data_IF_385292941231
#
_entry.id   IF_385292941231
#
_cell.length_a   1.000
_cell.length_b   1.000
_cell.length_c   1.000
_cell.angle_alpha   90.00
_cell.angle_beta   90.00
_cell.angle_gamma   90.00
#
_symmetry.space_group_name_H-M   'P 1'
#
loop_
_entity.id
_entity.type
_entity.pdbx_description
1 polymer ?
#
# COMPACT_ATOMS: atom_id res chain seq x y z
N UNK A 1 12.11 39.05 6.12
CA UNK A 1 11.37 37.60 6.49
C UNK A 1 12.15 36.65 6.25
N UNK A 2 12.75 35.32 6.49
CA UNK A 2 13.20 34.21 5.96
C UNK A 2 12.29 33.55 5.84
N UNK A 3 11.52 33.21 4.96
CA UNK A 3 10.38 31.99 4.69
C UNK A 3 11.61 30.74 5.39
N UNK A 4 11.77 30.29 6.37
CA UNK A 4 12.28 28.56 6.34
C UNK A 4 11.76 28.23 5.60
N UNK A 5 12.32 27.16 4.85
CA UNK A 5 11.96 26.48 3.82
C UNK A 5 11.64 25.09 4.82
N UNK A 6 9.82 24.61 4.57
CA UNK A 6 9.64 23.94 5.90
C UNK A 6 10.10 22.06 5.65
N UNK A 7 10.45 21.65 6.74
CA UNK A 7 10.74 20.34 6.39
C UNK A 7 9.93 19.41 5.26
N UNK A 8 11.24 18.60 4.88
CA UNK A 8 11.07 18.15 3.22
C UNK A 8 11.22 16.61 3.99
N UNK A 9 10.42 15.44 3.41
CA UNK A 9 10.96 14.38 3.65
C UNK A 9 11.72 13.99 1.85
N UNK A 10 12.48 13.08 2.38
CA UNK A 10 13.48 12.75 1.23
C UNK A 10 13.47 11.27 0.71
N UNK A 11 12.93 10.53 -0.22
CA UNK A 11 12.98 8.92 0.27
C UNK A 11 14.53 8.40 -0.49
N UNK A 12 14.31 7.24 0.42
CA UNK A 12 15.53 6.90 -0.11
C UNK A 12 15.50 5.09 -0.62
N UNK A 13 15.58 5.02 -2.14
CA UNK A 13 15.05 3.67 -2.67
C UNK A 13 16.32 3.01 -2.99
N UNK A 14 16.32 1.52 -2.42
CA UNK A 14 17.26 0.21 -2.73
C UNK A 14 17.49 0.41 -3.87
N UNK A 15 18.58 -0.06 -4.46
CA UNK A 15 19.35 -0.28 -5.98
C UNK A 15 20.18 -1.59 -5.83
N UNK A 16 20.08 -2.17 -7.14
CA UNK A 16 20.62 -3.46 -6.78
C UNK A 16 22.16 -3.13 -7.42
N UNK A 17 22.41 -2.00 -8.18
CA UNK A 17 23.69 -1.87 -8.98
C UNK A 17 23.53 0.19 -8.78
N UNK A 18 24.40 0.58 -7.97
CA UNK A 18 24.65 2.24 -8.49
C UNK A 18 24.48 3.00 -9.32
N UNK A 19 25.50 2.45 -10.78
CA UNK A 19 26.01 2.96 -11.34
C UNK A 19 24.97 2.48 -12.59
N UNK A 20 24.38 1.69 -12.82
CA UNK A 20 23.25 1.14 -13.81
C UNK A 20 22.27 2.24 -13.28
N UNK A 21 21.65 2.49 -11.86
CA UNK A 21 20.59 2.96 -11.97
C UNK A 21 20.58 4.85 -12.07
N UNK A 22 21.72 5.00 -11.66
CA UNK A 22 22.02 6.68 -11.53
C UNK A 22 21.99 6.86 -13.09
N UNK A 23 22.50 5.77 -14.14
CA UNK A 23 22.32 5.99 -15.40
C UNK A 23 20.92 6.16 -16.23
N UNK A 24 20.27 5.33 -15.45
CA UNK A 24 18.77 5.02 -15.55
C UNK A 24 18.07 6.44 -15.51
N UNK A 25 18.32 7.08 -14.27
CA UNK A 25 17.12 8.54 -13.87
C UNK A 25 18.10 9.30 -14.19
N UNK A 26 19.39 9.61 -14.46
CA UNK A 26 19.29 10.23 -15.57
C UNK A 26 18.73 10.16 -16.87
N UNK A 27 18.34 9.24 -17.49
CA UNK A 27 18.15 9.15 -18.57
C UNK A 27 16.28 9.74 -18.47
N UNK A 28 15.62 9.51 -17.41
CA UNK A 28 14.27 10.08 -17.07
C UNK A 28 14.49 11.19 -16.64
N UNK A 29 15.70 12.12 -16.62
CA UNK A 29 15.85 13.14 -16.54
C UNK A 29 15.93 13.82 -14.71
N UNK A 30 16.38 13.10 -14.16
CA UNK A 30 16.85 13.35 -12.53
C UNK A 30 18.47 14.34 -13.09
N UNK A 31 18.97 14.58 -11.74
CA UNK A 31 20.25 15.68 -12.00
C UNK A 31 20.75 14.84 -10.76
N UNK A 32 21.83 14.13 -11.39
CA UNK A 32 22.51 13.82 -9.95
C UNK A 32 23.48 14.86 -9.55
N UNK A 33 23.08 14.84 -7.82
CA UNK A 33 23.88 16.09 -7.18
C UNK A 33 25.15 16.01 -6.56
N UNK A 34 24.89 14.47 -6.23
CA UNK A 34 26.15 14.00 -5.82
C UNK A 34 26.19 12.21 -5.83
N UNK A 35 27.64 11.83 -5.54
CA UNK A 35 27.79 10.52 -5.73
C UNK A 35 28.59 10.16 -4.57
N UNK A 36 28.56 9.05 -4.04
CA UNK A 36 29.48 7.97 -3.25
C UNK A 36 29.56 6.80 -3.54
N UNK A 37 30.14 5.91 -2.83
CA UNK A 37 30.63 4.35 -3.15
C UNK A 37 29.60 3.38 -3.51
N UNK A 38 28.87 3.77 -2.49
CA UNK A 38 27.15 2.93 -2.35
C UNK A 38 25.89 3.77 -2.38
N UNK A 39 26.17 4.85 -2.73
CA UNK A 39 25.27 6.27 -2.55
C UNK A 39 25.02 7.10 -3.24
N UNK A 40 23.86 7.48 -3.99
CA UNK A 40 23.78 8.77 -4.78
C UNK A 40 22.50 9.96 -4.34
N UNK A 41 22.77 10.93 -4.44
CA UNK A 41 21.66 12.25 -4.62
C UNK A 41 21.14 12.91 -5.87
N UNK A 42 20.31 12.27 -6.53
CA UNK A 42 19.30 13.10 -7.57
C UNK A 42 18.44 14.04 -6.87
N UNK A 43 17.59 14.51 -7.96
CA UNK A 43 17.24 15.70 -7.79
C UNK A 43 15.57 15.69 -9.38
N UNK A 44 15.14 16.00 -9.14
CA UNK A 44 13.66 16.47 -9.99
C UNK A 44 12.85 17.37 -10.01
N UNK A 45 12.81 18.07 -10.85
CA UNK A 45 11.75 19.24 -10.83
C UNK A 45 11.24 19.94 -9.11
N UNK A 46 12.95 20.19 -8.33
CA UNK A 46 12.72 20.59 -6.99
C UNK A 46 12.43 19.30 -6.32
N UNK A 47 11.95 18.18 -6.57
CA UNK A 47 12.15 17.06 -5.39
C UNK A 47 13.73 16.55 -5.70
N UNK A 48 13.80 15.61 -4.31
CA UNK A 48 15.28 14.81 -4.16
C UNK A 48 14.74 13.48 -4.25
N UNK A 49 15.20 12.66 -3.87
CA UNK A 49 15.77 11.66 -3.87
C UNK A 49 17.32 10.85 -3.38
N UNK A 50 17.38 10.03 -2.87
CA UNK A 50 18.54 8.92 -2.75
C UNK A 50 18.42 7.80 -3.05
N UNK A 51 19.72 7.14 -3.85
CA UNK A 51 19.52 6.18 -4.11
C UNK A 51 20.44 5.35 -3.30
N UNK A 52 20.40 3.81 -2.73
CA UNK A 52 21.23 3.48 -1.95
C UNK A 52 21.42 1.76 -2.03
N UNK A 53 23.12 1.46 -2.51
CA UNK A 53 22.79 -0.47 -2.59
C UNK A 53 23.24 -0.82 -1.14
N UNK A 54 22.56 -2.10 -0.87
CA UNK A 54 22.64 -2.74 0.22
C UNK A 54 23.60 -4.46 -0.45
N UNK A 55 24.07 -4.69 0.92
CA UNK A 55 24.79 -6.11 0.58
C UNK A 55 24.33 -7.15 0.96
N UNK A 56 23.16 -7.17 0.51
CA UNK A 56 22.26 -8.36 0.42
C UNK A 56 21.19 -8.52 -1.14
N UNK A 57 21.41 -9.86 -1.50
CA UNK A 57 20.88 -10.31 -2.59
C UNK A 57 19.29 -10.23 -2.08
N UNK A 58 18.65 -9.31 -2.33
CA UNK A 58 17.75 -9.13 -2.82
C UNK A 58 16.45 -9.99 -4.47
N UNK A 59 15.47 -10.56 -4.10
CA UNK A 59 14.61 -10.66 -5.06
C UNK A 59 14.43 -9.63 -6.11
N UNK A 60 14.46 -9.65 -7.41
CA UNK A 60 14.32 -8.85 -8.59
C UNK A 60 13.78 -7.91 -8.33
N UNK A 61 13.08 -7.13 -7.14
CA UNK A 61 11.37 -7.15 -6.73
C UNK A 61 11.74 -6.31 -5.62
N UNK A 62 11.68 -4.59 -5.97
CA UNK A 62 11.33 -3.77 -4.56
C UNK A 62 10.26 -3.56 -4.32
N UNK A 63 9.96 -3.63 -2.39
CA UNK A 63 8.91 -3.14 -2.12
C UNK A 63 9.03 -1.56 -1.72
N UNK A 64 9.96 -0.74 -1.88
CA UNK A 64 10.07 0.89 -1.86
C UNK A 64 9.54 1.51 -3.10
N UNK A 65 9.45 2.84 -2.57
CA UNK A 65 8.45 3.77 -3.61
C UNK A 65 8.53 4.84 -3.26
N UNK A 66 8.36 6.24 -4.44
CA UNK A 66 8.14 7.37 -3.88
C UNK A 66 6.66 7.72 -4.69
N UNK A 67 6.15 9.10 -4.14
CA UNK A 67 5.09 9.48 -4.90
C UNK A 67 5.71 10.91 -5.52
N UNK A 68 5.63 11.04 -6.34
CA UNK A 68 6.23 12.00 -7.53
C UNK A 68 5.32 13.13 -7.82
N UNK A 69 4.98 13.99 -7.25
CA UNK A 69 4.29 15.21 -7.55
C UNK A 69 4.77 16.11 -8.25
N UNK A 70 4.06 16.41 -9.89
CA UNK A 70 4.66 17.06 -10.77
C UNK A 70 3.82 18.18 -11.48
N UNK A 71 3.79 19.43 -11.99
CA UNK A 71 3.08 20.26 -12.57
C UNK A 71 2.54 19.25 -13.85
N UNK A 72 2.51 18.46 -14.59
CA UNK A 72 1.67 18.10 -15.02
C UNK A 72 2.28 16.11 -15.45
N UNK A 73 1.22 15.49 -14.97
CA UNK A 73 1.42 13.84 -14.81
C UNK A 73 1.07 13.14 -15.79
N UNK A 74 0.58 13.73 -17.29
CA UNK A 74 0.89 13.09 -18.73
C UNK A 74 1.96 13.02 -19.67
N UNK A 75 2.50 14.85 -19.07
CA UNK A 75 3.79 14.79 -19.86
C UNK A 75 4.87 14.08 -19.21
N UNK A 76 5.18 13.81 -17.90
CA UNK A 76 6.42 12.60 -17.14
C UNK A 76 6.12 11.28 -17.96
N UNK A 77 4.96 10.72 -17.97
CA UNK A 77 3.82 9.64 -18.22
C UNK A 77 4.40 9.34 -19.90
N UNK A 78 4.07 10.09 -20.84
CA UNK A 78 4.55 10.03 -22.01
C UNK A 78 6.08 10.10 -22.32
N UNK A 79 6.58 10.81 -21.82
CA UNK A 79 8.58 11.14 -21.89
C UNK A 79 8.90 9.82 -21.12
N UNK A 80 8.57 9.57 -19.89
CA UNK A 80 9.52 8.21 -19.23
C UNK A 80 8.70 6.73 -20.05
N UNK A 81 7.48 6.70 -20.88
CA UNK A 81 7.03 5.85 -21.48
C UNK A 81 7.77 5.32 -22.52
N UNK A 82 8.26 6.71 -23.15
CA UNK A 82 8.92 6.56 -24.31
C UNK A 82 10.60 6.23 -24.50
N UNK A 83 10.94 6.39 -23.15
CA UNK A 83 12.07 5.86 -22.61
C UNK A 83 12.27 4.46 -22.21
N UNK A 84 11.11 3.51 -22.41
CA UNK A 84 10.58 2.09 -22.03
C UNK A 84 10.80 1.80 -20.51
N UNK A 85 10.16 3.48 -19.79
CA UNK A 85 9.63 2.47 -18.28
C UNK A 85 8.38 1.86 -18.61
N UNK A 86 8.23 0.50 -17.54
CA UNK A 86 6.89 -0.23 -17.39
C UNK A 86 6.02 0.41 -16.87
N UNK A 87 4.80 0.30 -17.97
CA UNK A 87 3.45 1.04 -17.38
C UNK A 87 2.73 -0.06 -16.27
N UNK A 88 2.60 0.45 -15.18
CA UNK A 88 2.28 -0.12 -13.99
C UNK A 88 0.75 0.05 -13.86
N UNK A 89 0.50 1.21 -13.90
CA UNK A 89 -0.81 1.98 -14.29
C UNK A 89 -0.36 3.13 -15.02
N UNK A 90 -1.68 3.32 -16.02
CA UNK A 90 -2.18 4.09 -17.05
C UNK A 90 -2.37 5.58 -15.95
N UNK A 91 -2.46 6.30 -16.83
CA UNK A 91 -2.52 8.19 -16.05
C UNK A 91 -4.03 8.19 -16.09
N UNK A 92 -4.74 8.16 -14.97
CA UNK A 92 -6.38 8.04 -14.53
C UNK A 92 -6.54 9.19 -13.33
N UNK A 93 -8.21 9.59 -13.40
CA UNK A 93 -8.24 11.08 -12.47
C UNK A 93 -9.04 10.20 -11.74
N UNK A 94 -8.30 10.75 -10.17
CA UNK A 94 -8.55 9.96 -9.18
C UNK A 94 -9.71 10.84 -8.30
N UNK A 95 -10.74 9.82 -7.74
CA UNK A 95 -11.77 10.89 -7.07
C UNK A 95 -11.15 12.25 -6.17
N UNK A 96 -10.72 11.67 -5.55
CA UNK A 96 -9.15 12.62 -4.68
C UNK A 96 -8.73 14.09 -5.45
N UNK A 97 -8.73 14.22 -6.61
CA UNK A 97 -8.76 15.34 -7.73
C UNK A 97 -7.10 15.44 -8.27
N UNK A 98 -7.13 14.23 -8.07
CA UNK A 98 -5.53 13.56 -8.74
C UNK A 98 -4.92 12.85 -10.00
N UNK A 99 -4.88 13.93 -11.22
CA UNK A 99 -4.52 12.52 -12.28
C UNK A 99 -3.10 11.95 -12.22
N UNK A 100 -2.99 10.84 -12.07
CA UNK A 100 -1.84 10.05 -11.40
C UNK A 100 -2.21 8.53 -12.23
N UNK A 101 -0.45 7.93 -12.55
CA UNK A 101 -0.10 6.71 -12.57
C UNK A 101 1.49 6.21 -12.16
N UNK A 102 1.31 4.89 -12.29
CA UNK A 102 2.38 4.28 -12.14
C UNK A 102 3.54 3.77 -12.76
N UNK A 103 4.74 3.67 -12.73
CA UNK A 103 5.79 2.49 -12.86
C UNK A 103 6.75 1.90 -11.77
N UNK A 104 7.28 1.38 -12.51
CA UNK A 104 8.93 1.18 -11.50
C UNK A 104 10.01 1.74 -12.28
N UNK A 105 10.91 1.45 -11.37
CA UNK A 105 12.71 1.61 -11.91
C UNK A 105 13.09 0.49 -12.14
N UNK A 106 14.29 -0.03 -12.53
CA UNK A 106 14.98 -0.99 -12.78
C UNK A 106 15.57 -2.08 -11.83
N UNK A 107 15.22 -1.53 -10.72
CA UNK A 107 15.35 -2.87 -9.45
C UNK A 107 13.78 -2.77 -8.91
N UNK A 108 12.84 -2.22 -9.38
CA UNK A 108 11.33 -3.00 -8.99
C UNK A 108 10.62 -1.94 -7.98
N UNK A 109 11.64 -0.38 -7.76
CA UNK A 109 11.11 0.66 -7.01
C UNK A 109 9.93 1.24 -7.55
N UNK A 110 8.83 1.67 -6.84
CA UNK A 110 7.61 1.98 -7.32
C UNK A 110 7.28 3.24 -6.90
N UNK A 111 6.88 3.58 -8.38
CA UNK A 111 6.71 5.27 -8.86
C UNK A 111 5.49 5.54 -9.32
N UNK A 112 4.64 6.39 -7.84
CA UNK A 112 3.64 6.81 -8.22
C UNK A 112 3.83 8.23 -8.98
N UNK A 113 3.16 8.97 -9.98
CA UNK A 113 3.46 10.25 -10.68
C UNK A 113 2.23 10.89 -10.61
N UNK A 114 1.77 12.33 -9.68
CA UNK A 114 0.89 12.67 -10.25
C UNK A 114 0.63 14.10 -9.99
N UNK A 115 -0.43 15.20 -10.34
CA UNK A 115 -0.60 16.24 -10.32
C UNK A 115 -1.83 17.16 -10.51
N UNK A 116 -2.17 17.70 -9.87
CA UNK A 116 -3.36 18.19 -9.90
C UNK A 116 -4.83 18.10 -11.08
N UNK A 117 -5.65 17.74 -11.04
CA UNK A 117 -6.80 17.51 -12.13
C UNK A 117 -7.33 19.11 -11.97
N UNK A 118 -6.76 19.82 -13.40
CA UNK A 118 -7.10 21.25 -13.01
C UNK A 118 -8.42 21.25 -12.77
N UNK A 119 -9.60 20.59 -12.89
CA UNK A 119 -11.05 21.21 -12.46
C UNK A 119 -11.37 21.16 -11.08
N UNK A 120 -9.81 21.08 -10.48
CA UNK A 120 -10.20 20.94 -8.92
C UNK A 120 -8.93 22.23 -8.15
N UNK A 121 -8.28 22.43 -8.74
CA UNK A 121 -7.04 23.60 -8.42
C UNK A 121 -8.36 24.84 -8.73
N UNK A 122 -9.00 25.24 -9.36
CA UNK A 122 -9.86 26.15 -9.10
C UNK A 122 -10.68 26.45 -8.30
N UNK A 123 -11.06 25.60 -7.25
CA UNK A 123 -11.79 25.28 -5.97
C UNK A 123 -10.57 25.65 -4.93
N UNK A 124 -9.84 24.98 -4.73
CA UNK A 124 -8.81 24.76 -3.74
C UNK A 124 -7.49 26.45 -3.81
N UNK A 125 -7.47 27.16 -4.65
CA UNK A 125 -7.17 28.70 -4.10
C UNK A 125 -5.95 28.54 -4.71
N UNK A 126 -5.12 27.90 -5.26
CA UNK A 126 -3.59 28.13 -5.81
C UNK A 126 -3.67 28.89 -7.15
N UNK A 127 -3.73 30.42 -6.91
CA UNK A 127 -3.37 31.03 -8.07
C UNK A 127 -2.22 30.89 -8.86
N UNK A 128 -2.68 31.24 -10.40
CA UNK A 128 -1.23 31.84 -11.02
C UNK A 128 -2.09 32.51 -12.57
N UNK A 129 -1.59 33.36 -12.85
CA UNK A 129 -2.14 34.82 -13.46
C UNK A 129 -1.80 34.23 -14.72
N UNK A 130 -2.42 34.07 -15.64
CA UNK A 130 -2.28 34.29 -17.09
C UNK A 130 -3.77 33.79 -18.05
N UNK A 131 -4.88 34.37 -18.12
CA UNK A 131 -5.26 34.95 -19.50
C UNK A 131 -5.92 33.95 -20.46
N UNK A 132 -7.10 33.29 -20.72
CA UNK A 132 -7.95 33.09 -21.69
C UNK A 132 -8.15 33.08 -23.06
N UNK A 133 -8.59 31.66 -23.09
CA UNK A 133 -9.51 31.74 -24.37
C UNK A 133 -10.51 30.27 -24.99
N UNK A 134 -11.67 30.58 -24.40
CA UNK A 134 -12.61 29.92 -25.22
C UNK A 134 -12.65 28.61 -26.53
N UNK A 135 -12.87 27.42 -26.42
CA UNK A 135 -14.31 27.79 -26.67
C UNK A 135 -15.35 26.09 -26.25
N UNK A 136 -16.93 26.27 -26.20
CA UNK A 136 -17.57 25.22 -26.32
C UNK A 136 -17.57 24.01 -27.20
N UNK A 137 -18.59 22.78 -26.86
CA UNK A 137 -19.48 22.39 -26.28
C UNK A 137 -19.49 20.87 -26.22
N UNK A 138 -20.14 20.55 -25.02
CA UNK A 138 -21.16 19.11 -24.81
C UNK A 138 -21.66 17.78 -26.16
N UNK A 139 -21.81 16.68 -24.71
CA UNK A 139 -22.84 15.83 -24.65
C UNK A 139 -22.05 14.02 -24.91
N UNK A 140 -22.58 13.66 -23.58
CA UNK A 140 -23.88 13.63 -23.45
C UNK A 140 -23.75 11.50 -23.31
N UNK A 141 -24.00 10.74 -22.03
CA UNK A 141 -24.83 9.39 -21.91
C UNK A 141 -23.86 8.19 -21.86
N UNK A 142 -24.08 7.43 -20.68
CA UNK A 142 -23.63 6.33 -20.51
C UNK A 142 -24.87 4.98 -20.94
N UNK A 143 -24.52 4.07 -20.81
CA UNK A 143 -24.88 3.09 -20.48
C UNK A 143 -23.72 1.39 -19.98
N UNK A 144 -24.82 0.76 -18.90
CA UNK A 144 -24.15 -0.22 -18.26
C UNK A 144 -24.59 -1.76 -18.79
N UNK A 145 -23.54 -2.58 -18.71
CA UNK A 145 -24.04 -3.83 -18.31
C UNK A 145 -23.24 -4.64 -18.09
N UNK A 146 -22.62 -4.76 -16.86
CA UNK A 146 -23.43 -6.20 -16.00
C UNK A 146 -22.01 -7.44 -16.66
N UNK A 147 -21.53 -8.01 -15.67
CA UNK A 147 -20.56 -8.98 -15.24
C UNK A 147 -21.44 -10.67 -14.88
N UNK A 148 -21.19 -11.76 -15.36
CA UNK A 148 -21.59 -12.57 -15.42
C UNK A 148 -20.76 -13.58 -14.15
N UNK A 149 -21.32 -13.57 -12.55
CA UNK A 149 -20.62 -14.68 -11.85
C UNK A 149 -20.70 -16.11 -11.73
N UNK A 150 -19.43 -16.25 -11.96
CA UNK A 150 -19.38 -18.08 -11.48
C UNK A 150 -19.11 -17.85 -9.79
N UNK A 151 -19.96 -19.14 -9.89
CA UNK A 151 -20.20 -19.84 -8.47
C UNK A 151 -18.94 -20.79 -8.46
N UNK A 152 -18.32 -20.53 -7.22
CA UNK A 152 -17.29 -21.11 -6.17
C UNK A 152 -17.90 -21.94 -5.17
N UNK A 153 -17.83 -23.06 -5.29
CA UNK A 153 -18.80 -23.84 -3.92
C UNK A 153 -17.71 -24.06 -3.23
N UNK A 154 -18.12 -23.64 -2.18
CA UNK A 154 -17.38 -23.22 -0.44
C UNK A 154 -16.84 -24.58 0.26
N UNK A 155 -15.85 -24.86 0.79
CA UNK A 155 -15.71 -26.38 1.68
C UNK A 155 -16.27 -26.82 3.20
N UNK A 156 -16.55 -28.00 2.69
CA UNK A 156 -17.27 -28.63 3.83
C UNK A 156 -16.28 -29.06 5.11
N UNK A 157 -17.37 -28.67 6.02
CA UNK A 157 -16.60 -29.10 7.72
C UNK A 157 -15.85 -30.22 7.80
N UNK A 158 -14.56 -29.37 8.59
CA UNK A 158 -13.59 -30.56 9.28
C UNK A 158 -12.43 -30.69 9.18
N UNK A 159 -12.05 -30.41 8.15
CA UNK A 159 -10.59 -30.55 7.65
C UNK A 159 -9.56 -29.51 7.44
N UNK A 160 -8.86 -29.29 8.68
CA UNK A 160 -7.86 -28.17 8.35
C UNK A 160 -7.37 -27.22 7.21
N UNK A 161 -7.75 -26.15 6.80
CA UNK A 161 -6.93 -25.47 5.30
C UNK A 161 -5.44 -25.83 5.47
N UNK A 162 -5.69 -26.68 4.46
CA UNK A 162 -3.82 -27.13 3.50
C UNK A 162 -3.38 -25.57 3.66
N UNK A 163 -2.06 -25.70 3.87
CA UNK A 163 -1.24 -24.59 4.03
C UNK A 163 -1.22 -23.70 2.79
N UNK A 164 -1.33 -24.71 1.49
CA UNK A 164 -0.92 -23.62 0.46
C UNK A 164 -2.50 -23.00 -0.05
N UNK A 165 -3.95 -23.61 0.70
CA UNK A 165 -4.98 -22.54 0.58
C UNK A 165 -4.79 -21.06 1.58
N UNK A 166 -3.83 -21.05 2.55
CA UNK A 166 -3.76 -20.27 2.98
C UNK A 166 -3.91 -18.75 2.68
N UNK A 167 -3.15 -18.58 1.37
CA UNK A 167 -3.18 -17.24 0.82
C UNK A 167 -4.02 -16.85 -0.23
N UNK A 168 -4.81 -17.88 -0.72
CA UNK A 168 -6.32 -17.73 -1.20
C UNK A 168 -7.26 -16.87 -0.34
N UNK A 169 -7.88 -17.83 0.82
CA UNK A 169 -8.17 -17.32 2.03
C UNK A 169 -8.09 -15.77 2.57
N UNK A 170 -6.93 -15.81 2.87
CA UNK A 170 -6.63 -14.30 3.27
C UNK A 170 -6.97 -13.21 2.27
N UNK A 171 -6.65 -13.74 1.41
CA UNK A 171 -6.93 -12.61 0.24
C UNK A 171 -8.48 -12.72 0.21
N UNK A 172 -9.39 -14.09 0.52
CA UNK A 172 -11.02 -13.71 0.59
C UNK A 172 -11.54 -12.63 1.26
N UNK A 173 -10.96 -13.30 2.75
CA UNK A 173 -11.28 -12.60 3.76
C UNK A 173 -10.83 -10.79 3.45
N UNK A 174 -9.72 -10.82 3.37
CA UNK A 174 -8.96 -9.23 3.68
C UNK A 174 -10.22 -8.75 2.30
N UNK A 175 -11.10 -8.96 1.35
CA UNK A 175 -11.66 -8.43 0.36
C UNK A 175 -12.94 -8.16 1.38
N UNK A 176 -13.56 -9.26 1.74
CA UNK A 176 -14.82 -9.37 2.31
C UNK A 176 -14.69 -8.16 3.69
N UNK A 177 -13.70 -7.86 3.96
CA UNK A 177 -13.63 -6.79 4.95
C UNK A 177 -13.40 -5.42 4.48
N UNK A 178 -12.91 -5.34 2.85
CA UNK A 178 -12.72 -4.29 2.21
C UNK A 178 -14.31 -3.88 1.27
N UNK A 179 -14.86 -4.91 1.25
CA UNK A 179 -16.42 -4.11 0.66
C UNK A 179 -17.58 -3.93 1.99
N UNK A 180 -17.26 -4.74 3.13
CA UNK A 180 -18.05 -4.13 4.17
C UNK A 180 -17.49 -3.12 4.74
N UNK A 181 -16.29 -2.22 4.40
CA UNK A 181 -15.99 -1.11 4.53
C UNK A 181 -16.35 -0.14 3.68
N UNK A 182 -15.89 -0.24 2.11
CA UNK A 182 -16.30 1.01 1.52
C UNK A 182 -17.84 0.69 0.87
N UNK A 183 -18.84 -1.03 1.23
CA UNK A 183 -20.31 -0.22 1.64
C UNK A 183 -21.07 0.07 2.76
N UNK A 184 -20.25 0.92 3.68
CA UNK A 184 -21.11 1.21 4.58
C UNK A 184 -20.83 3.19 4.83
N UNK A 185 -21.36 3.49 5.40
CA UNK A 185 -21.22 5.27 5.09
C UNK A 185 -19.99 5.50 6.15
N UNK A 186 -19.33 6.56 5.47
CA UNK A 186 -18.33 6.99 6.01
C UNK A 186 -18.33 7.53 7.84
N UNK A 187 -19.43 8.03 8.09
CA UNK A 187 -19.63 8.25 9.85
C UNK A 187 -19.56 6.99 10.81
N UNK A 188 -20.72 5.61 10.03
CA UNK A 188 -20.59 4.11 10.74
C UNK A 188 -19.42 3.59 10.66
N UNK A 189 -18.43 3.77 9.65
CA UNK A 189 -17.50 3.14 9.79
C UNK A 189 -16.22 3.23 10.85
N UNK A 190 -16.26 4.66 11.26
CA UNK A 190 -15.78 5.61 12.68
C UNK A 190 -16.19 5.39 13.73
N UNK A 191 -17.67 4.81 13.75
CA UNK A 191 -17.80 4.86 15.03
C UNK A 191 -17.65 3.82 16.07
N UNK A 192 -16.43 4.37 17.26
CA UNK A 192 -16.19 3.07 18.56
C UNK A 192 -17.48 2.89 19.31
N UNK A 193 -17.53 1.70 19.66
CA UNK A 193 -17.97 1.12 20.50
C UNK A 193 -18.04 1.74 22.06
N UNK A 194 -19.02 2.28 22.27
CA UNK A 194 -18.88 2.57 24.15
C UNK A 194 -18.58 1.72 24.99
N UNK A 195 -17.12 2.17 25.29
CA UNK A 195 -16.70 1.09 26.74
C UNK A 195 -18.29 1.59 28.21
N UNK A 196 -17.76 0.01 28.34
CA UNK A 196 -18.80 0.04 29.56
C UNK A 196 -17.98 0.18 31.03
N UNK A 197 -18.02 1.21 31.50
CA UNK A 197 -17.84 1.99 33.22
C UNK A 197 -16.93 2.97 32.71
N UNK A 198 -16.35 3.47 33.94
CA UNK A 198 -15.05 5.14 33.96
C UNK A 198 -14.04 4.31 33.83
N UNK A 199 -13.79 4.57 32.88
CA UNK A 199 -12.28 4.44 32.02
C UNK A 199 -12.21 3.22 31.18
N UNK A 200 -12.75 2.94 30.69
CA UNK A 200 -12.56 1.89 29.68
C UNK A 200 -12.79 2.35 28.40
N UNK A 201 -11.74 2.44 27.73
CA UNK A 201 -11.60 2.64 26.21
C UNK A 201 -12.88 1.51 25.13
N UNK A 202 -12.91 2.50 24.36
CA UNK A 202 -14.49 1.70 23.65
C UNK A 202 -13.94 0.64 22.97
N UNK A 203 -14.56 -0.10 22.55
CA UNK A 203 -14.27 -1.35 21.36
C UNK A 203 -13.79 -0.51 20.08
N UNK A 204 -12.90 -0.70 19.29
CA UNK A 204 -12.18 -0.13 18.10
C UNK A 204 -13.35 -0.04 17.16
N UNK A 205 -13.10 0.89 16.46
CA UNK A 205 -14.25 1.01 15.09
C UNK A 205 -13.96 0.09 13.87
N UNK A 206 -15.32 -0.18 12.89
CA UNK A 206 -14.66 -0.70 11.86
C UNK A 206 -13.33 -0.35 11.03
N UNK A 207 -13.24 1.18 10.96
CA UNK A 207 -12.23 1.20 10.46
C UNK A 207 -10.96 1.30 10.91
N UNK A 208 -11.22 0.90 12.27
CA UNK A 208 -9.57 1.09 12.76
C UNK A 208 -9.08 -0.70 12.72
N UNK A 209 -10.00 -1.77 12.95
CA UNK A 209 -9.76 -2.65 12.46
C UNK A 209 -9.50 -3.01 10.85
N UNK A 210 -10.06 -2.28 10.13
CA UNK A 210 -9.56 -2.16 8.63
C UNK A 210 -7.80 -1.95 9.15
N UNK A 211 -7.81 -0.63 9.61
CA UNK A 211 -6.47 -0.47 9.60
C UNK A 211 -5.28 -1.44 10.30
N UNK A 212 -5.73 -2.02 11.52
CA UNK A 212 -5.11 -3.03 12.05
C UNK A 212 -4.79 -4.37 11.10
N UNK A 213 -5.82 -4.45 10.40
CA UNK A 213 -5.47 -5.29 9.19
C UNK A 213 -4.87 -5.53 7.91
N UNK A 214 -4.50 -4.38 7.53
CA UNK A 214 -3.67 -3.42 6.57
C UNK A 214 -2.44 -3.41 7.07
N UNK A 215 -2.12 -3.48 8.08
CA UNK A 215 -0.81 -3.20 8.91
C UNK A 215 -0.01 -4.71 9.03
N UNK A 216 -1.38 -5.51 9.73
CA UNK A 216 -0.89 -7.01 9.96
C UNK A 216 -0.76 -7.98 8.60
N UNK A 217 -1.08 -7.49 7.53
CA UNK A 217 -0.75 -8.27 6.42
C UNK A 217 0.64 -7.41 5.75
N UNK A 218 0.96 -6.41 5.98
CA UNK A 218 1.98 -5.58 5.01
C UNK A 218 3.23 -6.47 5.82
N UNK A 219 2.91 -6.53 7.56
CA UNK A 219 4.02 -7.36 8.22
C UNK A 219 4.26 -8.67 8.07
N UNK A 220 3.12 -9.55 7.50
CA UNK A 220 2.88 -10.88 7.42
C UNK A 220 3.66 -11.49 5.97
N UNK A 221 3.72 -10.33 4.93
CA UNK A 221 4.59 -10.73 3.78
C UNK A 221 5.55 -10.61 3.65
N UNK A 222 6.56 -8.89 4.60
CA UNK A 222 7.70 -9.20 4.97
C UNK A 222 8.36 -10.13 5.71
N UNK A 223 8.06 -11.20 6.57
CA UNK A 223 8.06 -12.17 7.42
C UNK A 223 8.51 -13.10 6.93
N UNK A 224 7.17 -13.56 6.09
CA UNK A 224 7.35 -14.72 5.46
C UNK A 224 8.22 -14.82 4.22
N UNK A 225 8.54 -13.64 3.31
CA UNK A 225 10.00 -13.52 2.34
C UNK A 225 11.30 -13.23 2.98
N UNK A 226 11.34 -13.29 4.39
CA UNK A 226 12.26 -12.62 4.89
C UNK A 226 12.47 -14.50 5.83
N UNK A 227 11.98 -14.91 5.88
CA UNK A 227 11.92 -16.86 7.10
C UNK A 227 12.18 -17.53 5.33
N UNK A 228 11.81 -17.34 4.52
CA UNK A 228 12.20 -17.85 3.50
C UNK A 228 13.97 -17.59 2.59
N UNK A 229 14.12 -16.76 2.52
CA UNK A 229 15.56 -16.15 2.53
C UNK A 229 16.34 -15.95 3.82
N UNK A 230 16.05 -16.02 4.68
CA UNK A 230 17.12 -16.07 5.67
C UNK A 230 17.20 -17.34 6.90
N UNK A 231 18.11 -18.14 7.22
CA UNK A 231 18.33 -18.77 8.52
C UNK A 231 17.79 -18.61 9.12
N UNK A 232 16.66 -19.02 10.28
CA UNK A 232 16.22 -18.64 11.47
C UNK A 232 16.36 -16.90 11.47
N UNK A 233 16.13 -16.35 11.04
CA UNK A 233 15.82 -14.79 10.94
C UNK A 233 15.41 -14.40 11.93
N UNK A 234 15.87 -13.33 12.88
CA UNK A 234 15.15 -12.08 13.84
C UNK A 234 13.66 -11.77 13.15
N UNK A 235 12.86 -11.81 13.55
CA UNK A 235 12.24 -11.25 12.78
C UNK A 235 11.34 -9.86 14.00
N UNK A 236 10.92 -8.82 12.97
CA UNK A 236 11.21 -7.52 13.99
C UNK A 236 9.72 -7.81 14.69
N UNK A 237 9.06 -6.83 16.05
CA UNK A 237 8.11 -6.57 16.42
C UNK A 237 6.85 -6.15 15.51
N UNK A 238 5.85 -7.09 16.19
CA UNK A 238 4.85 -6.35 15.05
C UNK A 238 4.54 -4.94 15.45
N UNK A 239 3.78 -4.39 14.35
CA UNK A 239 3.21 -2.48 14.55
C UNK A 239 2.73 -3.07 15.56
N UNK A 240 2.97 -2.03 16.56
CA UNK A 240 2.24 -2.31 17.68
C UNK A 240 0.68 -1.24 17.79
N UNK A 241 0.00 -1.32 18.13
CA UNK A 241 -1.53 -0.43 18.03
C UNK A 241 -1.41 0.95 18.56
N UNK A 242 -0.33 1.04 18.96
CA UNK A 242 -0.35 2.79 19.14
C UNK A 242 -1.19 3.38 18.43
N UNK A 243 -0.99 4.14 16.72
CA UNK A 243 -1.85 4.51 16.45
C UNK A 243 -3.69 4.50 16.77
N UNK A 244 -3.58 3.39 17.03
CA UNK A 244 -5.33 2.89 17.29
C UNK A 244 -5.73 3.24 18.38
N UNK A 245 -4.78 3.27 19.41
CA UNK A 245 -5.02 3.25 20.54
C UNK A 245 -4.85 5.30 20.87
N UNK A 246 -4.49 5.74 20.21
CA UNK A 246 -4.31 7.75 20.35
C UNK A 246 -5.25 8.34 18.75
N UNK A 247 -6.33 7.39 18.26
CA UNK A 247 -7.24 7.74 17.46
C UNK A 247 -7.01 7.64 15.97
N UNK A 248 -5.43 7.94 16.07
CA UNK A 248 -5.05 8.53 14.75
C UNK A 248 -5.51 7.66 13.59
N UNK A 249 -5.62 6.46 13.81
CA UNK A 249 -6.12 5.26 12.98
C UNK A 249 -7.54 5.48 12.36
N UNK A 250 -8.22 6.08 13.19
CA UNK A 250 -10.30 6.79 12.94
C UNK A 250 -9.73 8.11 11.93
N UNK A 251 -9.00 8.21 11.66
CA UNK A 251 -8.38 9.92 11.09
C UNK A 251 -7.65 9.35 9.37
N UNK A 252 -7.65 8.46 9.17
CA UNK A 252 -7.41 7.52 8.11
C UNK A 252 -8.62 7.62 7.13
N UNK A 253 -8.28 8.20 5.47
CA UNK A 253 -8.91 7.65 4.51
C UNK A 253 -9.37 6.55 4.12
N UNK A 254 -10.68 5.85 4.53
CA UNK A 254 -11.10 4.74 4.37
C UNK A 254 -11.08 4.20 3.17
N UNK A 255 -11.40 4.82 1.80
CA UNK A 255 -10.95 4.34 0.59
C UNK A 255 -9.57 3.67 0.29
N UNK A 256 -8.63 4.53 1.35
CA UNK A 256 -6.80 4.34 0.96
C UNK A 256 -7.13 3.03 1.66
N UNK A 257 -7.51 2.75 2.62
CA UNK A 257 -7.31 1.78 4.00
C UNK A 257 -7.93 0.41 3.10
N UNK A 258 -9.11 0.63 2.44
CA UNK A 258 -9.48 -0.67 1.61
C UNK A 258 -8.71 -0.95 0.32
N UNK A 259 -8.40 -0.17 -0.29
CA UNK A 259 -7.21 -0.31 -1.37
C UNK A 259 -6.05 -0.80 -0.83
N UNK A 260 -5.66 -0.19 0.27
CA UNK A 260 -4.28 -1.38 0.76
C UNK A 260 -5.00 -2.99 1.21
N UNK A 261 -5.78 -2.99 1.94
CA UNK A 261 -6.11 -4.07 2.32
C UNK A 261 -5.70 -5.10 1.18
N UNK A 262 -6.17 -4.98 0.18
CA UNK A 262 -6.37 -5.81 -0.88
C UNK A 262 -4.86 -6.12 -1.70
N UNK A 263 -4.38 -5.03 -2.12
CA UNK A 263 -3.51 -4.99 -2.04
C UNK A 263 -1.95 -5.73 -1.27
N UNK A 264 -2.19 -5.48 0.23
CA UNK A 264 -1.47 -6.26 1.33
C UNK A 264 -2.02 -7.46 1.33
N UNK A 265 -2.72 -7.83 0.82
CA UNK A 265 -3.93 -9.12 0.67
C UNK A 265 -3.13 -10.55 -0.20
N UNK A 266 -2.78 -9.36 -1.57
CA UNK A 266 -2.06 -10.00 -2.67
C UNK A 266 -0.83 -10.13 -2.41
N UNK A 267 0.22 -9.13 -1.95
CA UNK A 267 1.61 -9.17 -1.35
C UNK A 267 1.33 -10.93 -0.69
N UNK A 268 0.70 -10.84 0.61
CA UNK A 268 0.63 -12.30 1.11
C UNK A 268 0.14 -13.43 0.84
N UNK A 269 -0.53 -13.57 -0.17
CA UNK A 269 -0.81 -14.17 -1.29
C UNK A 269 0.09 -15.18 -2.04
N UNK A 270 0.68 -13.82 -2.49
CA UNK A 270 2.20 -13.89 -3.94
C UNK A 270 3.13 -14.70 -2.69
N UNK A 271 3.47 -13.95 -1.81
CA UNK A 271 4.51 -14.90 -0.87
C UNK A 271 4.41 -16.24 -0.59
N UNK A 272 3.76 -16.56 -0.20
CA UNK A 272 2.75 -18.18 0.48
C UNK A 272 2.73 -18.78 -0.97
N UNK A 273 3.00 -18.60 -2.46
CA UNK A 273 2.89 -18.73 -3.33
C UNK A 273 4.33 -19.50 -3.81
N UNK A 274 5.72 -18.88 -2.84
CA UNK A 274 6.62 -18.96 -3.24
C UNK A 274 7.40 -20.37 -1.98
N UNK A 275 6.46 -20.73 -1.35
CA UNK A 275 6.69 -21.47 0.23
C UNK A 275 6.11 -23.17 -0.83
N UNK A 276 7.32 -23.81 -1.15
CA UNK A 276 7.19 -25.13 -1.50
C UNK A 276 6.79 -25.88 -0.47
N UNK A 277 6.09 -27.56 -1.10
CA UNK A 277 6.08 -28.07 0.48
C UNK A 277 6.52 -28.47 1.79
N UNK A 278 7.91 -28.59 1.45
CA UNK A 278 8.88 -28.61 2.20
C UNK A 278 9.60 -27.39 3.14
N UNK A 279 9.01 -26.20 2.51
CA UNK A 279 9.83 -24.64 3.37
C UNK A 279 8.49 -24.37 4.33
N UNK A 280 7.56 -24.83 4.73
CA UNK A 280 6.34 -24.33 5.32
C UNK A 280 7.13 -24.72 6.60
N UNK A 281 7.67 -25.55 7.31
CA UNK A 281 8.31 -25.91 8.74
C UNK A 281 9.54 -24.43 8.69
N UNK A 282 9.55 -24.13 7.86
CA UNK A 282 10.41 -22.88 7.66
C UNK A 282 10.41 -21.99 8.94
N UNK A 283 11.43 -21.82 10.10
CA UNK A 283 10.95 -21.42 11.34
C UNK A 283 11.95 -20.07 11.21
N UNK A 284 11.62 -18.68 12.33
CA UNK A 284 12.03 -17.63 12.81
C UNK A 284 12.27 -17.32 13.73
N UNK A 285 13.11 -16.48 14.60
CA UNK A 285 12.85 -15.92 16.15
C UNK A 285 12.17 -14.95 16.02
N UNK A 286 11.55 -14.91 17.28
CA UNK A 286 10.43 -14.01 17.53
C UNK A 286 11.40 -12.97 18.60
N UNK A 287 10.58 -11.34 19.03
CA UNK A 287 11.80 -10.76 19.71
C UNK A 287 11.36 -11.23 21.08
N UNK A 288 10.54 -11.89 21.58
CA UNK A 288 10.45 -12.34 22.92
C UNK A 288 11.27 -13.97 23.13
N UNK A 289 11.91 -14.58 22.57
CA UNK A 289 12.91 -15.51 22.36
C UNK A 289 11.85 -16.18 21.72
N UNK A 290 10.54 -16.18 21.58
CA UNK A 290 9.74 -17.12 20.88
C UNK A 290 10.43 -17.38 19.03
N UNK A 291 9.97 -18.86 18.99
CA UNK A 291 9.88 -19.30 17.16
C UNK A 291 8.44 -19.55 16.54
N UNK A 292 8.72 -19.18 15.55
CA UNK A 292 7.29 -19.02 14.51
C UNK A 292 7.99 -19.68 13.33
N UNK A 293 7.15 -20.26 12.34
CA UNK A 293 7.34 -20.78 11.43
C UNK A 293 6.51 -19.97 10.44
N UNK A 294 6.96 -20.29 8.80
CA UNK A 294 6.16 -19.45 7.75
C UNK A 294 4.33 -20.00 7.91
N UNK A 295 4.09 -21.40 8.01
CA UNK A 295 2.71 -21.98 8.05
C UNK A 295 2.18 -21.30 9.31
N UNK A 296 2.54 -21.59 10.33
CA UNK A 296 1.77 -20.20 11.70
C UNK A 296 1.96 -18.89 11.38
N UNK A 297 2.93 -18.23 11.50
CA UNK A 297 2.49 -17.15 10.40
C UNK A 297 1.45 -16.41 9.22
N UNK A 298 1.49 -17.32 8.76
CA UNK A 298 0.32 -17.13 7.61
C UNK A 298 -0.91 -17.76 8.42
N UNK A 299 -1.38 -18.56 9.01
CA UNK A 299 -2.50 -18.68 9.81
C UNK A 299 -2.66 -17.75 10.70
N UNK A 300 -1.88 -17.37 11.81
CA UNK A 300 -2.20 -16.07 12.42
C UNK A 300 -2.05 -14.80 11.62
N UNK A 301 -1.98 -14.44 10.49
CA UNK A 301 -2.89 -13.44 9.54
C UNK A 301 -4.11 -13.88 9.35
N UNK A 302 -4.72 -15.54 9.05
CA UNK A 302 -5.52 -15.49 8.59
C UNK A 302 -6.67 -15.19 9.77
N UNK A 303 -6.13 -15.92 10.69
CA UNK A 303 -6.98 -15.67 11.91
C UNK A 303 -7.25 -14.06 12.40
N UNK A 304 -6.31 -13.44 12.24
CA UNK A 304 -6.54 -11.93 12.72
C UNK A 304 -7.50 -11.14 11.64
N UNK A 305 -7.55 -11.59 10.32
CA UNK A 305 -8.06 -11.06 9.45
C UNK A 305 -9.87 -11.14 9.53
N UNK A 306 -9.94 -12.44 9.33
CA UNK A 306 -11.44 -13.43 10.32
C UNK A 306 -11.70 -12.84 11.45
N UNK A 307 -10.82 -12.10 12.45
CA UNK A 307 -11.86 -11.74 13.38
C UNK A 307 -12.10 -10.22 13.32
N UNK A 308 -10.95 -9.82 12.93
CA UNK A 308 -11.12 -8.43 12.63
C UNK A 308 -12.67 -8.00 11.41
N UNK A 309 -12.22 -9.13 10.56
CA UNK A 309 -13.65 -8.86 10.00
C UNK A 309 -15.08 -9.06 10.74
N UNK A 310 -15.11 -10.00 11.45
CA UNK A 310 -16.34 -10.11 12.16
C UNK A 310 -16.35 -8.93 13.28
N UNK A 311 -14.98 -8.61 14.11
CA UNK A 311 -15.54 -7.10 15.01
C UNK A 311 -16.21 -5.98 13.90
N UNK A 312 -15.52 -5.65 12.75
CA UNK A 312 -16.27 -4.84 11.73
C UNK A 312 -17.63 -5.01 11.58
N UNK A 313 -17.58 -5.71 11.07
CA UNK A 313 -18.96 -6.05 10.81
C UNK A 313 -20.00 -6.31 12.42
N UNK A 314 -19.14 -6.49 13.12
CA UNK A 314 -20.22 -5.74 14.64
C UNK A 314 -20.19 -4.25 14.96
N UNK A 315 -19.31 -3.57 14.24
CA UNK A 315 -18.99 -2.56 14.89
C UNK A 315 -20.42 -1.23 13.58
N UNK A 316 -20.16 -2.09 12.85
CA UNK A 316 -21.16 -1.72 12.07
C UNK A 316 -22.58 -1.82 12.25
N UNK A 317 -23.20 -3.36 12.89
CA UNK A 317 -24.53 -3.50 12.60
C UNK A 317 -24.64 -3.53 13.76
N UNK A 318 -23.84 -3.73 15.26
CA UNK A 318 -24.39 -3.95 16.57
C UNK A 318 -25.50 -2.46 16.72
N UNK A 319 -26.37 -3.09 17.39
CA UNK A 319 -26.91 -1.97 18.19
C UNK A 319 -26.41 -1.21 19.05
N UNK A 320 -26.60 -0.17 18.76
CA UNK A 320 -26.74 0.84 19.30
C UNK A 320 -27.04 1.34 20.47
#
# INVERSE_FOLDING_TARGET
>A
MTSGRGAVAVPVLPVQDLERSVAWYERLGFEVLARFDEYAIAAFDGAELHLVTFDVEYPPMSLSGAYLRVADADVVFERWTALGAPVVAAPEDQPYGIREWATEDLDGNLWRVGSPVAALAETIGVADDSDRSSDREEGATATTESTESTETAGPTDGDELPARALGAEIRDEAHSLGRLLAGADDDAVRVRGRGRGRGREGSWSALEHGVHVRDRLTVCAEQVVRTLAEHEPELGPSPQDHAIHDGMANESDASAVVDDLGRNAAKVSEALRMVDDDSWGRSARLPDGGRTTIEALARDALDSVVRHRLEAERAIHGDR
#
